data_IF_503334788430
#
_entry.id   IF_503334788430
#
_cell.length_a   1.000
_cell.length_b   1.000
_cell.length_c   1.000
_cell.angle_alpha   90.00
_cell.angle_beta   90.00
_cell.angle_gamma   90.00
#
_symmetry.space_group_name_H-M   'P 1'
#
loop_
_entity.id
_entity.type
_entity.pdbx_description
1 polymer ?
#
# COMPACT_ATOMS: atom_id res chain seq x y z
N UNK A 1 -20.32 -37.41 38.57
CA UNK A 1 -20.94 -36.41 39.18
C UNK A 1 -20.54 -35.48 40.41
N UNK A 2 -19.47 -34.26 40.13
CA UNK A 2 -18.81 -33.30 40.66
C UNK A 2 -20.15 -32.70 42.52
N UNK A 3 -19.14 -32.66 43.42
CA UNK A 3 -19.14 -31.94 44.34
C UNK A 3 -18.10 -31.82 44.94
N UNK A 4 -17.59 -30.55 44.88
CA UNK A 4 -17.21 -29.61 46.01
C UNK A 4 -16.56 -28.11 45.77
N UNK A 5 -17.27 -26.63 46.10
CA UNK A 5 -16.51 -25.89 46.37
C UNK A 5 -15.67 -25.56 47.05
N UNK A 6 -15.12 -24.27 46.45
CA UNK A 6 -14.12 -23.57 47.02
C UNK A 6 -13.14 -22.69 46.73
N UNK A 7 -13.95 -21.25 46.85
CA UNK A 7 -12.88 -20.13 47.45
C UNK A 7 -12.12 -19.05 46.25
N UNK A 8 -12.37 -17.73 46.54
CA UNK A 8 -11.73 -16.46 46.83
C UNK A 8 -11.12 -15.67 45.15
N UNK A 9 -11.73 -14.90 44.89
CA UNK A 9 -11.64 -13.23 45.68
C UNK A 9 -9.91 -13.04 44.49
N UNK A 10 -10.86 -11.50 44.08
CA UNK A 10 -9.81 -10.31 43.76
C UNK A 10 -8.37 -9.58 44.18
N UNK A 11 -7.68 -9.38 42.65
CA UNK A 11 -6.78 -8.71 42.81
C UNK A 11 -6.29 -8.15 41.64
N UNK A 12 -6.26 -6.25 41.19
CA UNK A 12 -6.15 -6.32 40.10
C UNK A 12 -5.17 -6.07 39.76
N UNK A 13 -4.39 -5.75 38.31
CA UNK A 13 -3.12 -5.31 38.19
C UNK A 13 -3.35 -4.58 36.84
N UNK A 14 -3.11 -3.24 36.86
CA UNK A 14 -2.87 -2.34 36.03
C UNK A 14 -1.82 -2.52 35.06
N UNK A 15 -1.44 -2.52 33.19
CA UNK A 15 -0.76 -2.70 32.27
C UNK A 15 -0.71 -1.11 32.63
N UNK A 16 0.70 -0.61 32.62
CA UNK A 16 1.24 0.25 32.19
C UNK A 16 1.51 1.02 30.94
N UNK A 17 1.51 2.63 31.35
CA UNK A 17 1.72 3.38 29.44
C UNK A 17 2.51 2.90 28.77
N UNK A 18 2.47 3.42 27.39
CA UNK A 18 3.61 3.49 26.49
C UNK A 18 3.07 4.29 25.60
N UNK A 19 2.98 5.95 26.39
CA UNK A 19 2.97 6.97 25.01
C UNK A 19 3.66 7.19 23.97
N UNK A 20 3.82 7.35 22.52
CA UNK A 20 4.07 6.76 21.58
C UNK A 20 4.25 8.54 21.65
N UNK A 21 5.81 8.37 21.12
CA UNK A 21 6.08 10.01 20.75
C UNK A 21 5.65 10.23 19.21
N UNK A 22 4.92 11.49 19.30
CA UNK A 22 4.77 12.53 18.57
C UNK A 22 6.04 12.75 17.26
N UNK A 23 6.43 12.59 16.09
CA UNK A 23 7.32 13.00 15.57
C UNK A 23 6.57 13.82 14.31
N UNK A 24 5.55 14.80 14.52
CA UNK A 24 5.70 16.01 13.19
C UNK A 24 6.65 16.73 12.63
N UNK A 25 7.37 16.59 11.78
CA UNK A 25 8.25 17.28 11.07
C UNK A 25 8.30 17.18 9.67
N UNK A 26 7.16 17.14 8.98
CA UNK A 26 6.78 17.72 7.29
C UNK A 26 7.49 19.21 6.88
N UNK A 27 8.65 19.08 6.70
CA UNK A 27 9.04 20.64 6.00
C UNK A 27 9.72 19.98 4.80
N UNK A 28 8.48 20.53 3.52
CA UNK A 28 8.86 20.93 2.36
C UNK A 28 10.26 21.59 1.96
N UNK A 29 11.15 20.97 1.16
CA UNK A 29 11.91 21.77 0.05
C UNK A 29 12.17 21.04 -0.75
N UNK A 30 11.09 21.33 -2.10
CA UNK A 30 11.60 20.77 -3.21
C UNK A 30 12.84 21.70 -3.77
N UNK A 31 13.69 21.66 -4.36
CA UNK A 31 14.44 21.66 -5.29
C UNK A 31 15.39 20.97 -5.73
N UNK A 32 14.92 20.49 -7.06
CA UNK A 32 15.87 20.26 -8.49
C UNK A 32 17.31 19.81 -7.96
N UNK A 33 17.49 18.46 -8.75
CA UNK A 33 18.48 17.79 -8.97
C UNK A 33 18.03 16.69 -10.27
N UNK A 34 17.61 17.31 -11.67
CA UNK A 34 17.15 16.21 -12.69
C UNK A 34 18.59 15.53 -12.71
N UNK A 35 18.62 14.38 -12.39
CA UNK A 35 19.93 13.61 -13.14
C UNK A 35 19.01 12.18 -13.49
N UNK A 36 18.76 12.31 -15.00
CA UNK A 36 17.81 10.64 -15.86
C UNK A 36 19.06 9.31 -14.67
N UNK A 37 18.91 8.82 -13.69
CA UNK A 37 19.75 7.63 -13.84
C UNK A 37 18.70 6.68 -13.33
N UNK A 38 18.85 6.58 -14.88
CA UNK A 38 18.55 5.15 -15.38
C UNK A 38 18.73 3.92 -14.10
N UNK A 39 17.60 3.75 -13.30
CA UNK A 39 17.70 3.06 -11.99
C UNK A 39 18.03 1.93 -12.12
N UNK A 40 18.89 1.72 -11.96
CA UNK A 40 19.70 0.37 -12.04
C UNK A 40 19.25 -0.77 -10.87
N UNK A 41 18.51 -1.51 -11.88
CA UNK A 41 17.33 -2.66 -11.00
C UNK A 41 18.06 -3.29 -10.87
N UNK A 42 17.68 -2.77 -8.92
CA UNK A 42 18.62 -3.43 -7.78
C UNK A 42 18.14 -5.35 -8.30
N UNK A 43 19.11 -5.94 -8.61
CA UNK A 43 18.70 -7.04 -9.14
C UNK A 43 18.11 -7.85 -7.77
N UNK A 44 16.57 -8.66 -8.39
CA UNK A 44 16.21 -9.24 -7.45
C UNK A 44 16.56 -9.86 -6.20
N UNK A 45 17.11 -9.94 -5.12
CA UNK A 45 17.62 -10.66 -3.97
C UNK A 45 18.00 -12.28 -4.21
N UNK A 46 16.62 -13.09 -4.93
CA UNK A 46 16.73 -14.25 -5.35
C UNK A 46 17.55 -14.17 -6.45
N UNK A 47 17.46 -13.20 -7.82
CA UNK A 47 18.54 -13.52 -8.36
C UNK A 47 20.12 -13.41 -8.13
N UNK A 48 20.23 -12.32 -7.33
CA UNK A 48 21.72 -12.30 -6.99
C UNK A 48 21.95 -13.47 -6.22
N UNK A 49 20.84 -13.98 -5.58
CA UNK A 49 21.48 -15.29 -4.72
C UNK A 49 21.78 -16.52 -5.69
N UNK A 50 21.11 -16.56 -6.71
CA UNK A 50 21.57 -17.56 -8.08
C UNK A 50 22.45 -17.29 -8.27
N UNK A 51 23.18 -16.55 -8.67
CA UNK A 51 24.51 -15.62 -9.87
C UNK A 51 25.56 -16.10 -8.81
N UNK A 52 25.74 -16.58 -7.20
CA UNK A 52 26.32 -16.31 -6.35
C UNK A 52 26.50 -17.81 -6.27
N UNK A 53 25.26 -18.85 -6.44
CA UNK A 53 25.25 -20.13 -6.51
C UNK A 53 25.85 -21.19 -7.60
N UNK A 54 25.54 -19.86 -8.63
CA UNK A 54 25.98 -20.22 -10.02
C UNK A 54 27.62 -20.20 -10.32
N UNK A 55 28.35 -18.73 -10.09
CA UNK A 55 29.58 -18.96 -9.46
C UNK A 55 30.26 -19.86 -8.58
N UNK A 56 29.57 -20.33 -7.40
CA UNK A 56 30.09 -21.19 -6.22
C UNK A 56 30.38 -22.60 -6.94
N UNK A 57 29.23 -23.08 -8.03
CA UNK A 57 29.24 -24.03 -8.38
C UNK A 57 30.27 -24.22 -9.45
N UNK A 58 30.77 -23.23 -10.32
CA UNK A 58 31.45 -23.04 -11.24
C UNK A 58 33.03 -23.32 -10.82
N UNK A 59 33.18 -22.60 -9.14
CA UNK A 59 34.66 -22.91 -8.61
C UNK A 59 34.79 -24.29 -8.34
N UNK A 60 33.36 -24.62 -7.91
CA UNK A 60 33.76 -26.06 -7.36
C UNK A 60 34.48 -27.16 -8.33
N UNK A 61 33.47 -26.93 -9.46
CA UNK A 61 33.44 -27.76 -10.81
C UNK A 61 34.87 -28.07 -10.93
N UNK A 62 35.76 -26.59 -10.88
CA UNK A 62 37.59 -26.33 -11.25
C UNK A 62 38.38 -27.13 -9.96
N UNK A 63 37.53 -26.90 -8.87
CA UNK A 63 38.37 -27.96 -7.99
C UNK A 63 38.40 -29.30 -8.07
N UNK A 64 37.01 -29.87 -7.97
CA UNK A 64 37.10 -31.25 -8.34
C UNK A 64 37.93 -31.82 -9.50
N UNK A 65 37.86 -31.09 -10.47
CA UNK A 65 38.68 -31.28 -12.14
C UNK A 65 40.01 -31.87 -11.30
N UNK A 66 40.89 -30.73 -10.42
CA UNK A 66 41.79 -30.27 -9.86
C UNK A 66 42.56 -31.61 -8.96
N UNK A 67 41.56 -31.99 -8.39
CA UNK A 67 41.45 -33.01 -7.31
C UNK A 67 41.49 -34.82 -7.88
N UNK A 68 40.74 -34.70 -9.45
CA UNK A 68 40.69 -35.95 -10.02
C UNK A 68 41.84 -35.86 -10.77
N UNK A 69 42.99 -34.67 -11.30
CA UNK A 69 44.06 -34.77 -12.30
C UNK A 69 45.25 -35.39 -10.81
N UNK A 70 44.95 -34.95 -10.15
CA UNK A 70 45.82 -35.11 -8.99
C UNK A 70 46.03 -36.64 -8.38
N UNK A 71 44.44 -37.10 -8.60
CA UNK A 71 44.38 -38.31 -8.17
C UNK A 71 44.66 -39.29 -9.21
N UNK A 72 44.33 -39.26 -10.29
CA UNK A 72 44.86 -39.41 -11.74
C UNK A 72 46.74 -39.76 -11.94
N UNK A 73 47.27 -38.96 -11.48
CA UNK A 73 48.23 -38.61 -11.88
C UNK A 73 48.74 -39.51 -10.51
N UNK A 74 48.36 -39.44 -9.59
CA UNK A 74 49.27 -40.55 -8.32
C UNK A 74 48.93 -41.97 -8.44
N UNK A 75 47.82 -42.56 -9.21
CA UNK A 75 47.97 -44.00 -10.00
C UNK A 75 49.11 -44.24 -10.71
N UNK A 76 49.89 -43.52 -11.71
CA UNK A 76 50.90 -43.64 -12.11
C UNK A 76 52.79 -43.02 -11.56
N UNK A 77 52.23 -42.37 -10.69
CA UNK A 77 53.18 -42.01 -9.53
C UNK A 77 52.94 -41.57 -8.35
N UNK A 78 54.01 -41.96 -7.36
CA UNK A 78 53.54 -41.20 -6.15
C UNK A 78 53.27 -39.61 -5.97
N UNK A 79 52.48 -39.73 -5.58
CA UNK A 79 52.91 -37.33 -5.16
C UNK A 79 53.49 -36.91 -4.24
N UNK A 80 54.27 -36.31 -4.65
CA UNK A 80 55.26 -35.41 -3.94
C UNK A 80 54.24 -34.93 -2.40
N UNK A 81 55.16 -34.68 -1.43
CA UNK A 81 54.72 -33.99 -0.39
C UNK A 81 54.10 -32.86 -0.45
N UNK A 82 54.66 -31.81 -1.45
CA UNK A 82 53.99 -30.44 -1.82
C UNK A 82 52.46 -30.89 -2.62
N UNK A 83 52.50 -31.98 -3.52
CA UNK A 83 51.49 -32.11 -3.96
C UNK A 83 50.13 -32.87 -3.31
N UNK A 84 50.74 -33.91 -2.73
CA UNK A 84 49.48 -34.31 -1.45
C UNK A 84 48.90 -33.15 -0.46
N UNK A 85 49.75 -32.13 0.24
CA UNK A 85 49.52 -30.86 1.16
C UNK A 85 47.97 -30.35 0.25
N UNK A 86 48.30 -29.80 -1.22
CA UNK A 86 48.32 -28.75 -2.23
C UNK A 86 46.55 -30.34 -2.54
N UNK A 87 46.31 -31.05 -2.22
CA UNK A 87 45.29 -31.90 -3.00
C UNK A 87 44.42 -31.81 -1.19
N UNK A 88 44.84 -32.26 -0.19
CA UNK A 88 44.11 -32.30 1.41
C UNK A 88 43.14 -30.35 1.67
N UNK A 89 44.27 -29.60 0.69
CA UNK A 89 43.73 -28.43 1.06
C UNK A 89 42.88 -28.09 -0.32
N UNK A 90 42.59 -28.57 -1.00
CA UNK A 90 41.54 -28.34 -2.08
C UNK A 90 40.19 -29.58 -1.61
N UNK A 91 40.23 -30.59 -0.92
CA UNK A 91 39.66 -31.29 -0.29
C UNK A 91 38.57 -30.74 0.61
N UNK A 92 39.64 -29.64 1.62
CA UNK A 92 38.51 -28.68 2.61
C UNK A 92 38.22 -27.46 1.61
N UNK A 93 38.78 -27.46 0.26
CA UNK A 93 37.98 -26.56 -0.21
C UNK A 93 36.56 -26.19 -0.89
N UNK A 94 36.61 -27.91 -1.38
CA UNK A 94 35.41 -28.43 -2.09
C UNK A 94 34.27 -28.74 -0.67
N UNK A 95 34.34 -29.03 0.42
CA UNK A 95 33.72 -28.94 1.83
C UNK A 95 33.54 -27.78 1.68
N UNK A 96 34.02 -26.86 2.34
CA UNK A 96 33.78 -25.60 2.64
C UNK A 96 32.57 -24.60 1.71
N UNK A 97 32.74 -25.07 0.25
CA UNK A 97 31.83 -24.52 -0.76
C UNK A 97 31.09 -24.80 -0.78
N UNK A 98 30.91 -26.50 -0.69
CA UNK A 98 29.51 -27.55 -0.69
C UNK A 98 28.95 -26.47 0.82
N UNK A 99 29.16 -26.79 1.83
CA UNK A 99 28.61 -25.85 2.92
C UNK A 99 28.09 -24.76 2.54
N UNK A 100 28.84 -23.58 1.95
CA UNK A 100 28.10 -22.24 1.28
C UNK A 100 27.26 -22.62 0.48
N UNK A 101 26.89 -23.37 -0.48
CA UNK A 101 26.44 -23.53 -1.83
C UNK A 101 24.69 -24.53 -0.61
N UNK A 102 24.53 -25.07 0.24
CA UNK A 102 23.54 -25.81 1.14
C UNK A 102 23.38 -24.82 2.02
N UNK A 103 23.99 -23.73 2.40
CA UNK A 103 23.15 -22.32 2.97
C UNK A 103 22.80 -21.34 2.42
N UNK A 104 23.26 -20.88 0.94
CA UNK A 104 22.90 -20.15 0.18
C UNK A 104 21.18 -21.13 -0.64
N UNK A 105 21.39 -21.96 -1.00
CA UNK A 105 20.11 -22.95 -1.56
C UNK A 105 19.08 -22.75 -0.35
N UNK A 106 19.51 -22.65 0.95
CA UNK A 106 17.95 -22.68 2.15
C UNK A 106 18.16 -21.22 2.21
N UNK A 107 19.09 -20.04 1.92
CA UNK A 107 18.48 -18.73 2.42
C UNK A 107 17.25 -18.52 0.94
N UNK A 108 17.94 -19.10 -0.26
CA UNK A 108 17.40 -18.41 -1.39
C UNK A 108 15.90 -18.80 -1.33
N UNK A 109 15.26 -20.44 -1.16
CA UNK A 109 14.35 -20.77 -0.63
C UNK A 109 13.24 -20.14 0.31
N UNK A 110 14.01 -19.97 1.28
CA UNK A 110 13.49 -18.88 2.49
C UNK A 110 12.88 -17.55 1.61
N UNK A 111 13.91 -17.42 0.75
CA UNK A 111 13.38 -15.67 0.36
C UNK A 111 12.16 -15.91 -0.67
N UNK A 112 12.43 -16.90 -1.30
CA UNK A 112 11.12 -17.41 -2.52
C UNK A 112 9.79 -17.34 -1.50
N UNK A 113 9.56 -18.09 -0.69
CA UNK A 113 8.75 -18.08 0.21
C UNK A 113 7.96 -17.38 0.58
N UNK A 114 8.97 -16.53 1.70
CA UNK A 114 8.38 -15.06 1.82
C UNK A 114 8.02 -14.08 0.48
N UNK A 115 8.34 -14.05 -0.22
CA UNK A 115 8.21 -13.37 -1.87
C UNK A 115 6.41 -13.74 -1.95
N UNK A 116 6.46 -15.06 -1.93
CA UNK A 116 5.35 -15.71 -2.51
C UNK A 116 4.03 -15.21 -1.19
N UNK A 117 4.77 -15.15 0.14
CA UNK A 117 3.64 -15.09 0.67
C UNK A 117 3.31 -13.55 0.75
N UNK A 118 3.82 -12.95 0.18
CA UNK A 118 3.79 -11.40 0.39
C UNK A 118 2.56 -10.57 -1.30
N UNK A 119 3.09 -11.78 -1.97
CA UNK A 119 2.74 -11.75 -2.50
C UNK A 119 0.75 -12.15 -3.28
N UNK A 120 0.75 -12.97 -2.40
CA UNK A 120 -0.72 -13.94 -2.05
C UNK A 120 -1.41 -12.48 -1.06
N UNK A 121 -0.57 -12.24 0.28
CA UNK A 121 -1.59 -11.12 0.69
C UNK A 121 -1.86 -9.80 0.14
N UNK A 122 -1.11 -9.53 -1.06
CA UNK A 122 -1.11 -8.27 -1.47
C UNK A 122 -2.45 -8.61 -2.82
N UNK A 123 -2.32 -9.37 -2.94
CA UNK A 123 -3.64 -10.14 -3.89
C UNK A 123 -4.53 -10.43 -3.12
N UNK A 124 -4.72 -10.73 -2.11
CA UNK A 124 -5.90 -10.78 -1.07
C UNK A 124 -6.46 -9.52 -0.92
N UNK A 125 -5.52 -8.70 -0.48
CA UNK A 125 -6.00 -7.26 0.02
C UNK A 125 -6.16 -6.35 -1.09
N UNK A 126 -5.68 -6.72 -2.30
CA UNK A 126 -6.47 -6.17 -3.83
C UNK A 126 -7.61 -6.49 -4.17
N UNK A 127 -8.11 -7.97 -3.54
CA UNK A 127 -9.19 -8.39 -3.77
C UNK A 127 -10.22 -7.68 -2.71
N UNK A 128 -10.29 -7.47 -1.61
CA UNK A 128 -10.55 -7.08 -0.29
C UNK A 128 -10.94 -5.80 -0.88
N UNK A 129 -9.86 -4.62 -1.44
CA UNK A 129 -10.17 -3.46 -1.81
C UNK A 129 -11.16 -3.02 -2.81
N UNK A 130 -11.41 -3.97 -3.70
CA UNK A 130 -12.40 -4.63 -4.97
C UNK A 130 -13.71 -4.97 -4.25
N UNK A 131 -13.66 -5.43 -3.47
CA UNK A 131 -14.96 -5.86 -2.81
C UNK A 131 -15.72 -4.67 -2.18
N UNK A 132 -14.46 -4.23 -1.65
CA UNK A 132 -15.05 -2.82 -0.41
C UNK A 132 -15.52 -1.38 -1.74
N UNK A 133 -14.33 -1.65 -2.69
CA UNK A 133 -15.37 -0.76 -3.17
C UNK A 133 -16.76 -1.01 -4.34
N UNK A 134 -17.02 -2.01 -5.02
CA UNK A 134 -18.00 -2.62 -5.19
C UNK A 134 -19.15 -2.52 -4.15
N UNK A 135 -18.92 -2.45 -2.96
CA UNK A 135 -19.90 -2.46 -1.33
C UNK A 135 -20.41 -0.87 -1.60
N UNK A 136 -19.53 0.06 -2.27
CA UNK A 136 -19.57 1.16 -2.10
C UNK A 136 -20.07 1.66 -3.65
N UNK A 137 -20.69 0.88 -4.51
CA UNK A 137 -21.53 0.81 -5.69
C UNK A 137 -22.15 1.84 -5.50
N UNK A 138 -22.31 3.01 -6.36
CA UNK A 138 -23.77 4.35 -6.53
C UNK A 138 -24.41 3.83 -6.45
N UNK A 139 -25.28 4.75 -5.62
CA UNK A 139 -26.59 5.04 -5.17
C UNK A 139 -27.53 5.11 -6.56
N UNK A 140 -28.48 4.38 -6.25
CA UNK A 140 -29.94 4.64 -7.26
C UNK A 140 -30.12 6.23 -7.13
N UNK A 141 -30.44 6.37 -8.13
CA UNK A 141 -31.09 7.95 -8.73
C UNK A 141 -32.28 8.19 -7.63
N UNK A 142 -32.91 7.45 -7.26
CA UNK A 142 -33.95 7.71 -6.96
C UNK A 142 -33.54 7.12 -5.04
N UNK A 143 -32.32 7.04 -4.63
CA UNK A 143 -31.93 7.07 -3.57
C UNK A 143 -31.34 8.11 -3.32
N UNK A 144 -30.31 8.72 -4.39
CA UNK A 144 -30.18 10.13 -4.63
C UNK A 144 -31.03 11.38 -4.49
N UNK A 145 -32.39 11.34 -5.03
CA UNK A 145 -32.94 12.07 -5.07
C UNK A 145 -33.46 12.26 -3.51
N UNK A 146 -33.87 11.14 -2.63
CA UNK A 146 -33.99 10.83 -1.58
C UNK A 146 -33.20 10.94 -0.69
N UNK A 147 -31.96 11.73 -0.72
CA UNK A 147 -30.96 12.38 -0.04
C UNK A 147 -30.86 13.93 0.45
N UNK A 148 -31.56 14.31 -1.24
CA UNK A 148 -31.18 16.07 -1.76
C UNK A 148 -32.74 16.40 -0.58
N UNK A 149 -33.74 15.12 -0.94
CA UNK A 149 -35.06 15.67 -0.41
C UNK A 149 -34.88 15.61 1.30
N UNK A 150 -33.98 14.98 2.13
CA UNK A 150 -33.94 14.88 3.23
C UNK A 150 -32.87 15.64 4.02
N UNK A 151 -31.51 16.53 3.03
CA UNK A 151 -30.82 17.43 3.30
C UNK A 151 -31.98 18.61 3.42
N UNK A 152 -32.79 18.73 2.56
CA UNK A 152 -33.66 19.85 2.44
C UNK A 152 -34.58 20.39 3.78
N UNK A 153 -34.90 18.78 4.20
CA UNK A 153 -36.00 19.46 5.34
C UNK A 153 -34.82 19.51 6.68
N UNK A 154 -33.49 18.44 6.71
CA UNK A 154 -32.76 18.81 7.91
C UNK A 154 -31.65 19.74 7.50
N UNK A 155 -31.81 20.91 6.83
CA UNK A 155 -30.84 21.85 6.30
C UNK A 155 -30.14 22.90 7.66
N UNK A 156 -31.95 23.46 8.24
CA UNK A 156 -31.99 24.32 9.01
C UNK A 156 -31.18 23.53 10.41
N UNK A 157 -31.20 22.62 10.86
CA UNK A 157 -31.04 21.57 11.95
C UNK A 157 -29.10 21.09 11.92
N UNK A 158 -29.06 20.92 10.54
CA UNK A 158 -26.92 20.90 10.19
C UNK A 158 -26.84 22.05 10.25
N UNK A 159 -27.35 23.17 10.36
CA UNK A 159 -26.51 25.13 10.15
C UNK A 159 -26.41 24.65 11.63
N UNK A 160 -26.97 24.49 11.98
CA UNK A 160 -26.91 24.69 13.88
C UNK A 160 -26.16 23.92 13.93
N UNK A 161 -24.90 24.29 14.44
CA UNK A 161 -23.84 23.40 15.05
C UNK A 161 -23.49 23.63 16.40
N UNK A 162 -24.59 23.48 17.11
CA UNK A 162 -24.49 22.66 18.49
C UNK A 162 -24.45 21.01 18.74
N UNK A 163 -24.28 20.94 20.32
CA UNK A 163 -24.10 19.20 20.80
C UNK A 163 -24.72 18.54 20.04
N UNK A 164 -25.82 19.23 19.36
CA UNK A 164 -26.65 18.17 19.08
C UNK A 164 -26.69 17.62 17.17
N UNK A 165 -25.59 17.99 16.64
CA UNK A 165 -25.41 17.84 15.43
C UNK A 165 -25.57 15.92 14.64
N UNK A 166 -24.83 15.36 16.32
CA UNK A 166 -24.51 13.79 16.19
C UNK A 166 -26.12 13.25 16.15
N UNK A 167 -26.97 13.77 17.06
CA UNK A 167 -28.20 13.32 17.46
C UNK A 167 -29.28 13.40 15.88
N UNK A 168 -29.02 15.25 15.29
CA UNK A 168 -29.48 14.95 13.82
C UNK A 168 -29.39 13.94 12.62
N UNK A 169 -28.14 13.73 12.60
CA UNK A 169 -27.69 12.53 11.71
C UNK A 169 -28.05 11.03 12.05
N UNK A 170 -28.63 10.42 13.57
CA UNK A 170 -29.23 9.72 13.98
C UNK A 170 -30.14 9.49 12.91
N UNK A 171 -30.93 10.75 13.48
CA UNK A 171 -32.50 10.97 12.47
C UNK A 171 -32.46 10.26 11.27
N UNK A 172 -31.81 11.72 10.75
CA UNK A 172 -31.61 11.13 9.07
C UNK A 172 -31.24 10.01 8.45
N UNK A 173 -30.16 9.14 9.38
CA UNK A 173 -30.05 8.07 8.85
C UNK A 173 -31.62 7.07 9.15
N UNK A 174 -31.98 7.39 10.41
CA UNK A 174 -33.35 6.45 10.21
C UNK A 174 -33.98 6.51 9.18
N UNK A 175 -34.71 7.98 9.00
CA UNK A 175 -35.49 7.97 8.00
C UNK A 175 -35.11 7.83 6.73
N UNK A 176 -33.56 7.52 6.57
CA UNK A 176 -33.08 7.22 4.98
C UNK A 176 -33.58 5.52 4.77
N UNK A 177 -33.74 5.08 6.23
CA UNK A 177 -33.42 3.30 6.02
C UNK A 177 -34.67 2.80 6.13
N UNK A 178 -35.43 3.83 6.50
CA UNK A 178 -37.23 3.51 6.73
C UNK A 178 -37.70 3.76 5.11
N UNK A 179 -37.03 4.76 4.75
CA UNK A 179 -37.53 4.70 2.74
C UNK A 179 -36.79 3.53 2.26
N UNK A 180 -35.84 2.77 2.90
CA UNK A 180 -35.40 1.63 1.75
C UNK A 180 -36.15 0.56 2.67
N UNK A 181 -36.80 0.00 3.98
CA UNK A 181 -37.32 -0.71 4.13
C UNK A 181 -38.50 -0.77 3.56
N UNK A 182 -39.24 0.46 3.35
CA UNK A 182 -40.83 0.73 2.98
C UNK A 182 -40.72 0.55 1.58
N UNK A 183 -39.86 -0.11 0.49
CA UNK A 183 -39.91 -0.42 -0.59
C UNK A 183 -39.77 1.02 -1.64
N UNK A 184 -40.14 2.23 -1.17
CA UNK A 184 -39.46 3.22 -1.85
C UNK A 184 -38.25 3.84 -2.30
N UNK A 185 -37.14 2.72 -1.79
CA UNK A 185 -35.89 2.44 -2.36
C UNK A 185 -35.45 1.26 -2.39
N UNK A 186 -34.42 0.92 -2.88
CA UNK A 186 -33.32 -0.19 -2.99
C UNK A 186 -32.68 -0.03 -1.58
N UNK A 187 -32.84 -2.13 -1.38
CA UNK A 187 -32.12 -1.86 -0.16
C UNK A 187 -30.88 -1.78 -0.42
N UNK A 188 -30.08 -2.00 -1.40
CA UNK A 188 -28.57 -1.72 -1.76
C UNK A 188 -28.50 -0.18 -1.69
N UNK A 189 -29.52 0.59 -1.28
CA UNK A 189 -28.95 2.00 -0.74
C UNK A 189 -28.84 2.20 0.47
N UNK A 190 -29.19 1.31 1.33
CA UNK A 190 -28.84 1.77 2.64
C UNK A 190 -27.48 2.16 3.18
N UNK A 191 -27.63 3.30 3.67
CA UNK A 191 -25.94 3.08 4.24
C UNK A 191 -25.61 3.79 5.39
N UNK A 192 -24.62 3.64 6.39
CA UNK A 192 -24.49 3.98 7.64
C UNK A 192 -24.46 5.87 8.24
N UNK A 193 -24.03 6.12 9.07
CA UNK A 193 -24.39 8.00 9.41
C UNK A 193 -23.12 8.40 8.74
N UNK A 194 -22.05 7.64 8.61
CA UNK A 194 -20.67 8.34 8.03
C UNK A 194 -20.63 8.43 6.96
N UNK A 195 -21.40 7.74 5.80
CA UNK A 195 -21.18 7.31 4.53
C UNK A 195 -22.56 8.87 4.11
N UNK A 196 -23.45 8.75 4.86
CA UNK A 196 -24.46 10.13 4.74
C UNK A 196 -23.85 11.33 4.82
N UNK A 197 -23.22 11.39 6.19
CA UNK A 197 -22.55 12.62 5.70
C UNK A 197 -21.26 13.02 5.12
N UNK A 198 -20.53 11.89 4.80
CA UNK A 198 -19.59 12.48 3.85
C UNK A 198 -20.41 12.60 2.41
N UNK A 199 -21.18 12.07 2.05
CA UNK A 199 -22.44 12.75 0.75
C UNK A 199 -22.81 14.01 0.76
N UNK A 200 -22.77 14.64 1.93
CA UNK A 200 -23.84 15.81 2.26
C UNK A 200 -23.07 16.88 2.19
N UNK A 201 -22.24 16.67 2.73
CA UNK A 201 -20.56 17.49 2.30
C UNK A 201 -19.78 17.46 1.11
N UNK A 202 -20.07 16.74 -0.03
CA UNK A 202 -19.20 16.57 -0.81
C UNK A 202 -20.06 17.45 -1.94
N UNK A 203 -21.80 17.31 -1.37
CA UNK A 203 -22.51 18.51 -2.45
C UNK A 203 -22.21 20.15 -1.85
N UNK A 204 -21.66 20.06 -0.88
CA UNK A 204 -21.19 21.76 -0.59
C UNK A 204 -19.97 22.30 -1.43
N UNK A 205 -19.29 21.67 -1.40
CA UNK A 205 -18.02 21.66 -2.51
C UNK A 205 -18.06 21.84 -3.48
N UNK A 206 -19.45 21.45 -4.54
CA UNK A 206 -19.87 21.59 -5.95
C UNK A 206 -20.78 22.95 -5.84
N UNK A 207 -21.68 22.92 -4.56
CA UNK A 207 -22.14 24.65 -5.00
C UNK A 207 -21.00 25.77 -4.44
N UNK A 208 -20.17 25.28 -3.77
CA UNK A 208 -19.67 27.02 -3.30
C UNK A 208 -18.34 26.82 -5.14
N UNK A 209 -18.08 25.71 -5.71
CA UNK A 209 -17.30 25.65 -6.95
C UNK A 209 -17.99 26.21 -7.85
N UNK A 210 -18.87 26.07 -8.20
CA UNK A 210 -20.12 26.63 -8.96
C UNK A 210 -20.25 27.98 -8.72
N UNK A 211 -20.43 28.78 -7.70
CA UNK A 211 -20.69 30.05 -7.18
C UNK A 211 -19.01 31.06 -7.39
N UNK A 212 -18.07 30.44 -6.77
CA UNK A 212 -16.87 30.77 -6.99
C UNK A 212 -16.66 31.24 -8.66
N UNK A 213 -16.87 30.51 -9.86
CA UNK A 213 -16.78 30.48 -11.16
C UNK A 213 -17.81 31.22 -11.90
N UNK A 214 -18.62 31.88 -11.25
CA UNK A 214 -19.43 32.56 -11.96
C UNK A 214 -18.96 34.32 -11.08
N UNK A 215 -18.88 34.51 -10.84
CA UNK A 215 -18.03 36.08 -10.00
C UNK A 215 -16.65 36.13 -11.06
N UNK A 216 -16.11 35.41 -11.54
CA UNK A 216 -15.22 35.94 -12.01
C UNK A 216 -14.88 36.14 -13.53
N UNK A 217 -15.94 36.57 -13.84
CA UNK A 217 -16.03 37.26 -15.39
C UNK A 217 -15.71 38.46 -15.08
N UNK A 218 -14.57 39.09 -14.60
CA UNK A 218 -13.78 40.49 -14.88
C UNK A 218 -13.45 40.46 -16.43
N UNK A 219 -13.73 41.97 -16.61
CA UNK A 219 -14.08 42.36 -18.07
C UNK A 219 -12.25 41.81 -18.91
N UNK A 220 -12.31 41.36 -19.76
CA UNK A 220 -10.87 41.09 -20.45
C UNK A 220 -9.92 42.54 -20.93
N UNK A 221 -9.21 42.39 -20.24
CA UNK A 221 -8.37 43.92 -20.89
C UNK A 221 -7.19 43.57 -22.12
N UNK A 222 -7.97 44.10 -23.04
CA UNK A 222 -7.68 43.72 -24.05
C UNK A 222 -8.52 44.38 -25.63
N UNK A 223 -8.93 45.59 -25.90
CA UNK A 223 -8.76 46.12 -26.99
C UNK A 223 -7.73 47.46 -27.07
N UNK A 224 -6.90 47.38 -27.15
CA UNK A 224 -6.24 48.93 -28.50
C UNK A 224 -6.79 48.97 -28.86
N UNK A 225 -7.29 50.30 -29.29
CA UNK A 225 -8.11 50.38 -30.52
C UNK A 225 -6.60 51.46 -31.37
N UNK A 226 -6.22 50.76 -32.35
CA UNK A 226 -5.68 51.72 -33.21
C UNK A 226 -6.24 51.34 -34.40
N UNK A 227 -6.78 52.46 -34.78
CA UNK A 227 -7.00 52.94 -36.23
C UNK A 227 -7.18 54.60 -36.31
N UNK A 228 -6.68 55.23 -36.80
CA UNK A 228 -6.19 55.42 -38.35
C UNK A 228 -6.56 56.37 -39.13
N UNK A 229 -4.90 57.18 -39.54
CA UNK A 229 -5.41 58.83 -40.45
C UNK A 229 -6.02 58.23 -41.52
N UNK A 230 -6.72 58.99 -42.09
CA UNK A 230 -7.16 59.53 -43.35
C UNK A 230 -8.39 61.10 -43.46
N UNK A 231 -7.69 61.62 -43.60
CA UNK A 231 -7.13 62.51 -45.10
C UNK A 231 -7.97 62.08 -45.98
N UNK A 232 -9.58 62.68 -46.59
CA UNK A 232 -9.40 63.41 -47.73
C UNK A 232 -10.94 64.27 -47.53
N UNK A 233 -10.60 65.73 -47.97
CA UNK A 233 -11.75 66.31 -48.64
C UNK A 233 -12.99 66.82 -48.70
N UNK A 234 -13.52 68.04 -47.85
CA UNK A 234 -13.95 69.01 -48.88
C UNK A 234 -14.19 70.49 -47.70
#
# INVERSE_FOLDING_TARGET
MESLAEAAEAAGATPEGREETALDGATDRDEACAIVGEKRVRSDAVTAMQNKMEHLRGRLAKKIDLIEKAMAKSENKPLSAREATALDKWRLDVDAMNLELASLEKKSEEVAIRKAMRQQAAEVAASRRLEKESENRHMSEAGVLALVDLRMRYESRIANHSDTVDSVWQHIHKDFVNMCDDVNLPRTDARGVGSLRSKFSTEQVSEDHMFIMSQHVGPLPGAQVGNGKREDDV
#
